data_IF_699463255074
#
_entry.id   IF_699463255074
#
_cell.length_a   1.000
_cell.length_b   1.000
_cell.length_c   1.000
_cell.angle_alpha   90.00
_cell.angle_beta   90.00
_cell.angle_gamma   90.00
#
_symmetry.space_group_name_H-M   'P 1'
#
loop_
_entity.id
_entity.type
_entity.pdbx_description
1 polymer ?
#
# COMPACT_ATOMS: atom_id res chain seq x y z
N UNK A 1 -0.50 0.09 -9.46
CA UNK A 1 -0.43 0.81 -8.26
C UNK A 1 -0.27 1.83 -7.76
N UNK A 2 0.17 3.00 -8.07
CA UNK A 2 0.13 4.51 -7.76
C UNK A 2 1.45 5.24 -6.76
N UNK A 3 1.21 5.94 -6.38
CA UNK A 3 2.72 6.90 -6.02
C UNK A 3 3.21 6.19 -4.67
N UNK A 4 4.81 5.75 -5.16
CA UNK A 4 5.46 5.12 -4.37
C UNK A 4 6.72 6.16 -3.58
N UNK A 5 6.14 6.51 -2.88
CA UNK A 5 7.35 7.46 -1.93
C UNK A 5 8.62 6.76 -0.60
N UNK A 6 9.48 7.42 -0.55
CA UNK A 6 10.55 7.39 0.42
C UNK A 6 10.66 8.08 1.25
N UNK A 7 10.55 8.63 2.09
CA UNK A 7 11.10 9.05 3.13
C UNK A 7 12.41 9.49 3.77
N UNK A 8 13.78 9.61 3.77
CA UNK A 8 14.57 9.13 4.31
C UNK A 8 15.55 10.51 5.15
N UNK A 9 15.82 10.45 6.25
CA UNK A 9 16.49 11.08 7.24
C UNK A 9 18.04 10.47 7.64
N UNK A 10 18.65 11.72 7.58
CA UNK A 10 19.96 11.34 7.40
C UNK A 10 20.42 11.82 8.49
N UNK A 11 21.50 11.44 9.39
CA UNK A 11 22.05 12.01 10.91
C UNK A 11 23.66 12.18 10.62
N UNK A 12 24.44 12.07 9.58
CA UNK A 12 26.02 12.55 8.39
C UNK A 12 26.26 11.35 8.90
N UNK A 13 25.97 9.86 9.30
CA UNK A 13 26.66 8.82 9.18
C UNK A 13 26.55 8.01 7.84
N UNK A 14 26.97 6.47 7.62
CA UNK A 14 26.92 6.24 6.15
C UNK A 14 25.55 4.90 6.18
N UNK A 15 24.88 5.26 7.22
CA UNK A 15 23.57 4.66 7.35
C UNK A 15 22.46 5.73 7.40
N UNK A 16 21.27 5.72 6.45
CA UNK A 16 19.88 6.49 6.88
C UNK A 16 19.75 6.29 8.14
N UNK A 17 19.50 7.31 9.12
CA UNK A 17 18.90 6.95 10.45
C UNK A 17 17.50 7.05 10.61
N UNK A 18 16.65 7.21 9.43
CA UNK A 18 15.27 6.61 9.02
C UNK A 18 15.39 6.48 7.43
N UNK A 19 14.37 5.28 7.00
CA UNK A 19 14.03 5.02 6.16
C UNK A 19 12.34 4.77 6.04
N UNK A 20 11.43 5.15 5.70
CA UNK A 20 10.58 5.34 5.29
C UNK A 20 9.61 5.26 4.14
N UNK A 21 9.09 3.88 3.75
CA UNK A 21 8.95 3.45 2.49
C UNK A 21 7.19 3.76 2.82
N UNK A 22 6.76 4.22 1.33
CA UNK A 22 5.62 4.76 1.70
C UNK A 22 4.94 3.74 0.31
N UNK A 23 4.51 2.73 0.86
CA UNK A 23 3.69 1.63 -0.85
C UNK A 23 2.77 2.34 -1.02
N UNK A 24 2.04 2.10 -2.20
CA UNK A 24 0.77 2.69 -2.71
C UNK A 24 -0.24 1.38 -2.43
N UNK A 25 -0.26 0.38 -2.51
CA UNK A 25 -0.73 -1.02 -2.09
C UNK A 25 -1.74 -0.56 -0.60
N UNK A 26 -0.76 0.16 0.52
CA UNK A 26 -1.25 0.25 1.61
C UNK A 26 -2.78 1.79 1.75
N UNK A 27 -2.51 2.56 0.76
CA UNK A 27 -3.05 3.50 0.56
C UNK A 27 -4.31 2.43 -0.17
N UNK A 28 -4.23 1.98 -0.97
CA UNK A 28 -5.41 1.07 -2.27
C UNK A 28 -6.65 0.25 -0.99
N UNK A 29 -5.54 -0.38 -0.19
CA UNK A 29 -6.29 -1.19 0.59
C UNK A 29 -7.11 -0.84 1.83
N UNK A 30 -6.62 0.32 2.21
CA UNK A 30 -7.48 1.48 3.15
C UNK A 30 -8.64 1.89 2.28
N UNK A 31 -9.32 1.74 0.88
CA UNK A 31 -10.48 1.73 0.50
C UNK A 31 -10.72 0.88 -0.34
N UNK A 32 -10.32 -0.34 0.48
CA UNK A 32 -11.48 -1.42 0.10
C UNK A 32 -12.86 -1.84 0.46
N UNK A 33 -12.96 -1.20 1.82
CA UNK A 33 -13.91 -1.43 2.49
C UNK A 33 -15.61 -0.27 1.66
N UNK A 34 -15.03 0.82 1.11
CA UNK A 34 -15.87 1.65 0.60
C UNK A 34 -16.47 1.07 -0.84
N UNK A 35 -15.23 0.26 -1.61
CA UNK A 35 -14.92 -0.28 -2.64
C UNK A 35 -16.47 -1.48 -2.88
N UNK A 36 -15.94 -2.35 -1.75
CA UNK A 36 -16.98 -3.11 -1.31
C UNK A 36 -18.15 -3.27 -1.39
N UNK A 37 -18.90 -2.05 -0.75
CA UNK A 37 -20.25 -1.67 -0.12
C UNK A 37 -20.78 -1.86 -1.44
N UNK A 38 -21.51 -2.58 -1.07
CA UNK A 38 -22.94 -2.88 -2.17
C UNK A 38 -22.89 -4.26 -3.22
N UNK A 39 -21.66 -4.90 -2.93
CA UNK A 39 -21.14 -5.99 -3.98
C UNK A 39 -21.21 -7.85 -3.09
N UNK A 40 -21.14 -8.16 -3.68
CA UNK A 40 -21.26 -9.67 -3.24
C UNK A 40 -19.97 -10.16 -2.91
N UNK A 41 -19.71 -11.20 -2.20
CA UNK A 41 -18.80 -12.05 -1.51
C UNK A 41 -17.55 -12.28 -2.54
N UNK A 42 -18.52 -12.22 -3.65
CA UNK A 42 -17.49 -13.38 -4.99
C UNK A 42 -17.11 -12.13 -5.55
N UNK A 43 -17.35 -11.26 -5.20
CA UNK A 43 -17.02 -9.70 -5.98
C UNK A 43 -15.24 -9.16 -6.09
N UNK A 44 -15.44 -9.38 -4.12
CA UNK A 44 -14.66 -9.23 -3.45
C UNK A 44 -12.95 -9.59 -4.22
N UNK A 45 -12.85 -10.57 -4.33
CA UNK A 45 -11.67 -11.35 -5.46
C UNK A 45 -11.00 -10.78 -6.75
N UNK A 46 -12.32 -9.86 -7.73
CA UNK A 46 -12.21 -9.03 -8.58
C UNK A 46 -11.38 -7.66 -8.35
N UNK A 47 -12.48 -7.16 -7.18
CA UNK A 47 -11.60 -5.69 -6.61
C UNK A 47 -10.49 -6.11 -6.20
N UNK A 48 -9.94 -7.04 -5.32
CA UNK A 48 -8.57 -6.94 -4.99
C UNK A 48 -7.98 -7.03 -6.23
N UNK A 49 -8.22 -7.81 -7.22
CA UNK A 49 -6.99 -7.69 -8.35
C UNK A 49 -7.11 -6.49 -8.96
N UNK A 50 -8.37 -6.26 -9.09
CA UNK A 50 -8.28 -4.38 -10.20
C UNK A 50 -7.46 -3.40 -8.88
N UNK A 51 -7.19 -3.41 -7.63
CA UNK A 51 -6.40 -2.51 -7.39
C UNK A 51 -4.61 -3.17 -7.70
N UNK A 52 -4.66 -4.10 -8.11
CA UNK A 52 -3.12 -4.71 -7.86
C UNK A 52 -2.18 -4.40 -6.57
N UNK A 53 -2.79 -5.38 -5.60
CA UNK A 53 -2.34 -4.81 -4.30
C UNK A 53 -1.28 -6.77 -3.97
N UNK A 54 -0.42 -6.17 -3.49
CA UNK A 54 0.62 -7.05 -3.25
C UNK A 54 1.35 -6.83 -1.68
N UNK A 55 1.21 -8.02 -1.17
CA UNK A 55 0.75 -8.15 0.04
C UNK A 55 2.14 -7.27 0.71
N UNK A 56 3.48 -7.92 0.49
CA UNK A 56 4.29 -7.64 0.84
C UNK A 56 5.44 -6.18 0.17
N UNK A 57 4.51 -5.37 -0.10
CA UNK A 57 4.78 -4.13 0.13
C UNK A 57 3.80 -3.38 1.26
N UNK A 58 2.68 -3.78 1.83
CA UNK A 58 1.84 -3.69 2.52
C UNK A 58 1.85 -3.38 3.87
N UNK A 59 2.77 -4.64 4.48
CA UNK A 59 3.19 -4.98 5.57
C UNK A 59 4.37 -4.50 5.95
N UNK A 60 4.99 -3.22 5.33
CA UNK A 60 6.05 -2.59 5.74
C UNK A 60 6.13 -1.08 6.76
#
# INVERSE_FOLDING_TARGET
KGEFGVYLVADGTNKPYRAKLRAPGYLHLQSIDWMAKGHLLADVAAIIGTMDIVFGEVDR
#
